data_IF_826884567669
#
_entry.id   IF_826884567669
#
_cell.length_a   1.000
_cell.length_b   1.000
_cell.length_c   1.000
_cell.angle_alpha   90.00
_cell.angle_beta   90.00
_cell.angle_gamma   90.00
#
_symmetry.space_group_name_H-M   'P 1'
#
loop_
_entity.id
_entity.type
_entity.pdbx_description
1 polymer ?
#
# COMPACT_ATOMS: atom_id res chain seq x y z
N UNK A 1 -33.38 4.92 22.12
CA UNK A 1 -32.68 5.88 21.03
C UNK A 1 -31.11 5.81 20.77
N UNK A 2 -30.04 5.15 19.84
CA UNK A 2 -29.12 4.67 19.96
C UNK A 2 -28.15 5.82 19.90
N UNK A 3 -27.64 6.28 20.84
CA UNK A 3 -26.33 7.35 20.30
C UNK A 3 -25.33 6.59 19.65
N UNK A 4 -25.07 6.66 18.02
CA UNK A 4 -24.07 5.73 17.58
C UNK A 4 -23.08 6.99 16.98
N UNK A 5 -21.97 7.28 18.39
CA UNK A 5 -20.97 7.70 17.88
C UNK A 5 -20.19 7.11 16.72
N UNK A 6 -20.36 7.74 15.27
CA UNK A 6 -19.51 6.88 14.54
C UNK A 6 -18.24 7.67 15.02
N UNK A 7 -17.25 6.80 14.91
CA UNK A 7 -15.84 6.65 15.83
C UNK A 7 -15.24 7.80 14.19
N UNK A 8 -14.75 8.87 14.22
CA UNK A 8 -14.17 9.74 13.70
C UNK A 8 -12.98 8.63 13.32
N UNK A 9 -12.30 8.16 12.65
CA UNK A 9 -10.80 7.58 12.59
C UNK A 9 -10.45 8.83 12.46
N UNK A 10 -9.16 9.07 13.85
CA UNK A 10 -8.55 10.68 14.22
C UNK A 10 -7.75 10.07 13.17
N UNK A 11 -7.40 11.37 11.83
CA UNK A 11 -6.22 11.12 11.03
C UNK A 11 -5.28 11.18 11.64
N UNK A 12 -4.77 9.78 11.82
CA UNK A 12 -3.02 9.77 11.83
C UNK A 12 -2.47 10.51 11.26
N UNK A 13 -1.21 11.29 11.63
CA UNK A 13 -1.23 12.11 10.66
C UNK A 13 -0.69 11.57 9.49
N UNK A 14 -1.10 12.58 8.53
CA UNK A 14 -1.05 11.47 7.01
C UNK A 14 0.52 11.88 6.60
N UNK A 15 1.36 11.34 6.98
CA UNK A 15 3.01 11.94 6.52
C UNK A 15 3.02 10.58 5.09
N UNK A 16 2.62 11.43 4.16
CA UNK A 16 2.81 10.32 3.02
C UNK A 16 4.42 9.84 3.12
N UNK A 17 4.28 8.33 3.23
CA UNK A 17 5.55 7.54 3.20
C UNK A 17 5.67 6.80 1.29
N UNK A 18 7.20 7.43 0.90
CA UNK A 18 7.30 7.03 -0.47
C UNK A 18 8.27 5.26 -0.06
N UNK A 19 7.81 4.60 -0.70
CA UNK A 19 8.74 3.54 -0.20
C UNK A 19 9.17 3.02 -1.58
N UNK A 20 10.43 3.36 -1.99
CA UNK A 20 11.11 3.02 -3.04
C UNK A 20 11.59 1.35 -3.46
N UNK A 21 11.12 0.40 -3.95
CA UNK A 21 11.42 -0.88 -4.18
C UNK A 21 11.76 -1.05 -5.51
N UNK A 22 11.90 -0.38 -6.00
CA UNK A 22 12.11 -0.09 -7.95
C UNK A 22 13.27 -1.47 -8.34
N UNK A 23 14.55 -1.04 -7.20
CA UNK A 23 15.57 -1.60 -7.01
C UNK A 23 15.81 -2.66 -7.12
N UNK A 24 14.80 -3.21 -6.27
CA UNK A 24 14.87 -4.96 -5.99
C UNK A 24 14.25 -5.92 -7.21
N UNK A 25 15.35 -5.96 -8.24
CA UNK A 25 14.27 -6.72 -9.32
C UNK A 25 13.48 -8.18 -8.77
N UNK A 26 14.16 -8.85 -7.77
CA UNK A 26 14.20 -9.74 -7.37
C UNK A 26 13.17 -10.03 -6.84
N UNK A 27 12.70 -9.05 -6.01
CA UNK A 27 11.30 -9.02 -5.15
C UNK A 27 10.09 -9.34 -5.59
N UNK A 28 9.40 -10.61 -5.34
CA UNK A 28 8.53 -10.89 -6.01
C UNK A 28 6.89 -11.08 -4.75
N UNK A 29 7.32 -11.09 -4.02
CA UNK A 29 6.14 -11.56 -2.54
C UNK A 29 6.17 -10.10 -1.61
N UNK A 30 4.88 -9.29 -2.04
CA UNK A 30 4.82 -8.05 -1.20
C UNK A 30 3.91 -8.68 0.15
N UNK A 31 3.75 -10.29 0.58
CA UNK A 31 3.03 -9.56 1.92
C UNK A 31 3.17 -9.14 3.00
N UNK A 32 4.67 -9.20 3.26
CA UNK A 32 5.27 -8.16 4.76
C UNK A 32 4.75 -6.64 4.07
N UNK A 33 4.74 -6.34 3.26
CA UNK A 33 4.13 -4.94 3.04
C UNK A 33 2.51 -4.90 2.97
N UNK A 34 1.84 -5.61 2.96
CA UNK A 34 0.73 -5.93 2.99
C UNK A 34 0.24 -6.07 4.51
N UNK A 35 0.58 -6.99 4.96
CA UNK A 35 0.71 -7.37 6.84
C UNK A 35 1.06 -5.81 7.07
N UNK A 36 1.82 -5.55 6.84
CA UNK A 36 2.70 -4.04 7.80
C UNK A 36 1.52 -2.60 7.91
N UNK A 37 1.33 -2.68 9.44
CA UNK A 37 0.36 -2.10 9.94
C UNK A 37 0.53 -0.35 9.80
N UNK A 38 1.92 -0.24 9.89
CA UNK A 38 2.04 1.00 9.53
C UNK A 38 2.09 1.50 7.70
N UNK A 39 1.76 0.39 7.06
CA UNK A 39 1.82 0.83 5.42
C UNK A 39 0.40 0.89 5.17
N UNK A 40 -0.04 1.96 4.32
CA UNK A 40 -1.89 1.92 4.15
C UNK A 40 -2.33 3.15 3.42
N UNK A 41 -3.32 3.78 3.72
CA UNK A 41 -4.13 4.74 3.04
C UNK A 41 -3.29 6.59 2.92
N UNK A 42 -2.74 6.45 1.38
CA UNK A 42 -2.39 7.50 1.75
C UNK A 42 -1.13 7.40 1.61
N UNK A 43 -0.29 6.50 1.56
CA UNK A 43 1.33 6.20 1.51
C UNK A 43 1.20 5.68 -0.09
N UNK A 44 2.75 5.73 -0.83
CA UNK A 44 3.22 5.26 -2.62
C UNK A 44 3.88 4.56 -2.05
N UNK A 45 4.27 3.11 -3.17
CA UNK A 45 5.06 2.07 -3.31
C UNK A 45 5.72 2.23 -4.37
N UNK A 46 6.51 2.14 -4.82
CA UNK A 46 7.29 2.08 -6.10
C UNK A 46 7.74 0.80 -6.70
N UNK A 47 7.31 -0.20 -7.47
CA UNK A 47 7.76 -1.60 -7.85
C UNK A 47 7.98 -1.32 -9.40
N UNK A 48 8.01 -0.36 -9.96
CA UNK A 48 8.20 -0.48 -11.44
C UNK A 48 9.45 -1.14 -12.42
N UNK A 49 10.27 -1.98 -11.35
CA UNK A 49 11.43 -2.67 -11.69
C UNK A 49 11.89 -3.85 -11.09
N UNK A 50 10.48 -4.61 -10.15
CA UNK A 50 10.40 -5.94 -9.76
C UNK A 50 9.47 -6.67 -10.41
N UNK A 51 9.62 -7.66 -9.61
CA UNK A 51 8.72 -9.10 -10.27
C UNK A 51 7.20 -9.13 -9.34
N UNK A 52 7.43 -8.27 -8.87
CA UNK A 52 5.80 -8.35 -8.05
C UNK A 52 4.44 -8.27 -9.41
N UNK A 53 3.76 -9.33 -8.59
CA UNK A 53 2.61 -9.62 -9.66
C UNK A 53 1.68 -8.53 -10.05
N UNK A 54 0.92 -8.28 -11.11
CA UNK A 54 -0.08 -7.40 -11.03
C UNK A 54 -1.42 -7.87 -9.55
N UNK A 55 -1.44 -8.62 -9.26
CA UNK A 55 -2.36 -9.57 -8.26
C UNK A 55 -1.53 -8.75 -7.28
N UNK A 56 -0.49 -9.04 -6.50
CA UNK A 56 -0.06 -8.65 -5.33
C UNK A 56 -0.22 -7.08 -5.60
N UNK A 57 0.21 -6.52 -6.35
CA UNK A 57 0.30 -5.08 -6.66
C UNK A 57 -1.20 -4.30 -6.34
N UNK A 58 -2.03 -4.93 -6.85
CA UNK A 58 -3.91 -4.88 -6.61
C UNK A 58 -4.12 -5.08 -5.17
N UNK A 59 -3.31 -6.28 -4.46
CA UNK A 59 -3.92 -6.58 -3.43
C UNK A 59 -2.92 -5.30 -2.39
N UNK A 60 -1.77 -4.85 -2.90
CA UNK A 60 -1.41 -3.65 -1.96
C UNK A 60 -2.52 -2.08 -2.02
N UNK A 61 -2.88 -2.15 -3.51
CA UNK A 61 -3.61 -1.26 -4.08
C UNK A 61 -4.98 -0.74 -2.84
N UNK A 62 -5.90 -2.15 -2.60
CA UNK A 62 -6.96 -2.57 -2.06
C UNK A 62 -6.82 -2.28 -0.53
N UNK A 63 -5.75 -1.72 0.09
CA UNK A 63 -5.37 -1.70 1.20
C UNK A 63 -5.07 -0.04 1.01
N UNK A 64 -5.08 0.55 0.53
CA UNK A 64 -5.40 2.19 0.05
C UNK A 64 -3.65 2.37 -0.43
N UNK A 65 -2.73 1.81 -0.12
CA UNK A 65 -1.51 1.91 -0.72
C UNK A 65 -1.55 2.38 -2.52
N UNK A 66 -1.21 4.09 -2.79
CA UNK A 66 -0.60 4.03 -4.02
C UNK A 66 0.00 3.26 -4.71
N UNK A 67 0.17 2.57 -5.35
CA UNK A 67 0.88 1.70 -6.33
C UNK A 67 1.37 2.03 -7.52
N UNK A 68 2.50 1.89 -7.73
CA UNK A 68 3.80 2.54 -9.15
C UNK A 68 4.16 1.08 -9.81
N UNK A 69 3.49 0.13 -10.83
CA UNK A 69 3.80 -0.91 -11.03
C UNK A 69 3.99 -0.84 -12.60
N UNK A 70 5.21 -1.54 -13.12
CA UNK A 70 4.97 -1.38 -14.51
C UNK A 70 4.13 -2.72 -15.45
N UNK A 71 3.75 -2.34 -16.24
CA UNK A 71 2.62 -3.71 -16.69
C UNK A 71 1.58 -3.90 -15.97
N UNK A 72 0.65 -3.49 -15.14
CA UNK A 72 -0.13 -3.41 -14.35
C UNK A 72 -0.91 -1.96 -14.54
N UNK A 73 -1.90 -2.47 -15.45
CA UNK A 73 -3.16 -0.94 -15.48
C UNK A 73 -4.31 -1.07 -14.89
#
# INVERSE_FOLDING_TARGET
>A
MRYGLRFVVPAVIMSLMNLFLSSNSNLTDVQPLHDNTGLGAGDRAYLQSTSVSCGDAAMLGDKGVTVRSTGCT
#
